data_IF_872451472419
#
_entry.id   IF_872451472419
#
_cell.length_a   1.000
_cell.length_b   1.000
_cell.length_c   1.000
_cell.angle_alpha   90.00
_cell.angle_beta   90.00
_cell.angle_gamma   90.00
#
_symmetry.space_group_name_H-M   'P 1'
#
loop_
_entity.id
_entity.type
_entity.pdbx_description
1 polymer ?
#
# COMPACT_ATOMS: atom_id res chain seq x y z
N UNK A 1 22.15 7.75 11.07
CA UNK A 1 21.10 6.91 10.59
C UNK A 1 20.77 5.51 11.76
N UNK A 2 19.54 6.29 12.63
CA UNK A 2 19.12 5.23 13.43
C UNK A 2 18.65 3.94 13.14
N UNK A 3 19.04 2.79 12.99
CA UNK A 3 17.94 1.57 12.52
C UNK A 3 16.83 1.37 13.57
N UNK A 4 15.28 1.90 12.43
CA UNK A 4 14.49 2.01 13.25
C UNK A 4 13.77 0.12 12.99
N UNK A 5 13.73 -0.49 13.86
CA UNK A 5 13.25 -1.80 13.89
C UNK A 5 11.90 -1.58 14.03
N UNK A 6 11.18 -1.16 12.84
CA UNK A 6 9.36 -1.88 12.97
C UNK A 6 9.18 -3.08 14.01
N UNK A 7 8.60 -3.31 15.05
CA UNK A 7 8.33 -4.53 15.24
C UNK A 7 7.54 -5.32 14.89
N UNK A 8 6.18 -4.82 14.18
CA UNK A 8 5.31 -5.07 13.09
C UNK A 8 5.26 -4.77 12.03
N UNK A 9 5.35 -4.86 10.83
CA UNK A 9 5.86 -4.47 9.53
C UNK A 9 4.31 -4.80 8.73
N UNK A 10 3.61 -5.39 9.33
CA UNK A 10 2.12 -5.91 8.76
C UNK A 10 0.89 -5.57 9.69
N UNK A 11 0.39 -4.68 9.05
CA UNK A 11 -0.42 -3.36 9.60
C UNK A 11 -2.10 -3.81 9.34
N UNK A 12 -2.27 -4.48 8.57
CA UNK A 12 -3.22 -4.67 6.94
C UNK A 12 -3.96 -5.97 7.31
N UNK A 13 -5.21 -6.21 7.36
CA UNK A 13 -5.67 -7.92 7.27
C UNK A 13 -5.18 -8.29 5.63
N UNK A 14 -4.98 -9.35 4.98
CA UNK A 14 -4.73 -10.04 4.01
C UNK A 14 -5.91 -10.02 3.36
N UNK A 15 -6.95 -9.95 3.87
CA UNK A 15 -8.46 -10.76 3.07
C UNK A 15 -9.41 -9.02 2.88
N UNK A 16 -8.98 -8.23 3.79
CA UNK A 16 -9.32 -6.65 3.42
C UNK A 16 -8.50 -5.85 2.90
N UNK A 17 -9.65 -4.89 2.72
CA UNK A 17 -9.03 -3.64 1.88
C UNK A 17 -8.17 -3.09 3.24
N UNK A 18 -6.74 -2.39 2.99
CA UNK A 18 -5.79 -1.91 3.88
C UNK A 18 -6.65 -0.26 4.27
N UNK A 19 -6.67 -0.18 5.05
CA UNK A 19 -6.98 0.43 5.97
C UNK A 19 -6.06 1.90 6.94
N UNK A 20 -4.91 0.84 6.80
CA UNK A 20 -3.73 1.94 7.94
C UNK A 20 -2.68 1.98 6.98
N UNK A 21 -1.85 3.17 7.41
CA UNK A 21 -0.53 3.13 6.37
C UNK A 21 0.36 3.65 7.63
N UNK A 22 1.73 3.26 7.25
CA UNK A 22 2.91 4.23 7.79
C UNK A 22 3.07 5.26 7.47
N UNK A 23 3.13 6.35 8.11
CA UNK A 23 3.24 7.65 7.77
C UNK A 23 4.62 7.43 7.07
N UNK A 24 4.69 8.43 6.11
CA UNK A 24 5.91 8.65 4.76
C UNK A 24 6.17 10.00 4.94
N UNK A 25 6.95 10.40 5.34
CA UNK A 25 7.92 11.43 5.15
C UNK A 25 9.10 11.53 4.16
N UNK A 26 9.53 12.78 3.42
CA UNK A 26 10.62 12.90 3.00
C UNK A 26 11.91 12.36 3.22
N UNK A 27 12.22 11.83 3.99
CA UNK A 27 13.27 11.72 4.81
C UNK A 27 13.25 10.07 5.30
N UNK A 28 11.83 9.75 5.81
CA UNK A 28 11.79 8.12 6.61
C UNK A 28 10.42 7.49 6.86
N UNK A 29 10.46 6.25 7.08
CA UNK A 29 9.01 5.96 7.46
C UNK A 29 8.92 5.73 8.79
N UNK A 30 7.72 6.71 9.72
CA UNK A 30 7.72 6.58 10.81
C UNK A 30 6.78 5.48 11.26
N UNK A 31 6.79 4.99 12.44
CA UNK A 31 5.73 4.27 13.60
C UNK A 31 4.75 4.54 13.60
N UNK A 32 4.82 5.82 13.21
CA UNK A 32 3.14 6.71 13.24
C UNK A 32 2.41 6.09 12.42
N UNK A 33 1.14 5.30 12.48
CA UNK A 33 0.13 4.25 11.52
C UNK A 33 -1.45 6.12 11.64
N UNK A 34 -1.52 6.05 10.10
CA UNK A 34 -2.65 6.90 9.99
C UNK A 34 -3.69 5.97 9.39
N UNK A 35 -4.72 6.83 9.38
CA UNK A 35 -6.27 5.91 8.85
C UNK A 35 -6.40 6.02 7.75
N UNK A 36 -6.97 5.28 6.70
CA UNK A 36 -7.05 5.29 5.46
C UNK A 36 -6.05 4.41 4.62
N UNK A 37 -6.67 4.24 3.39
CA UNK A 37 -5.96 4.01 2.15
C UNK A 37 -5.05 4.51 1.45
N UNK A 38 -3.88 4.57 1.29
CA UNK A 38 -2.94 5.21 0.98
C UNK A 38 -3.12 5.03 -1.05
N UNK A 39 -3.35 5.92 -1.56
CA UNK A 39 -3.30 6.33 -3.29
C UNK A 39 -2.40 5.77 -3.83
N UNK A 40 -2.21 4.92 -4.77
CA UNK A 40 -1.59 4.92 -5.56
C UNK A 40 -0.69 5.89 -6.72
N UNK A 41 0.64 6.02 -6.23
CA UNK A 41 1.21 7.03 -6.97
C UNK A 41 2.76 6.32 -7.78
N UNK A 42 3.31 6.58 -8.44
CA UNK A 42 4.44 6.34 -8.85
C UNK A 42 5.45 7.19 -9.08
N UNK A 43 6.63 6.96 -9.24
CA UNK A 43 7.87 8.09 -8.94
C UNK A 43 8.31 7.75 -10.25
N UNK A 44 8.27 9.02 -10.88
CA UNK A 44 8.58 9.33 -12.40
C UNK A 44 10.98 9.48 -11.82
N UNK A 45 11.35 9.07 -12.02
CA UNK A 45 12.79 9.42 -11.64
C UNK A 45 13.46 10.24 -13.10
N UNK A 46 13.46 11.62 -12.84
CA UNK A 46 14.00 12.38 -13.78
C UNK A 46 15.90 12.43 -13.73
N UNK A 47 16.14 11.94 -15.02
CA UNK A 47 17.90 11.89 -15.12
C UNK A 47 18.06 13.40 -14.76
N UNK A 48 18.94 13.47 -13.84
CA UNK A 48 19.38 15.11 -13.72
C UNK A 48 20.26 15.42 -14.67
N UNK A 49 20.57 16.52 -15.49
CA UNK A 49 20.90 16.46 -16.78
C UNK A 49 22.62 16.51 -16.35
N UNK A 50 23.06 15.65 -17.25
CA UNK A 50 24.37 15.58 -16.85
C UNK A 50 24.89 16.87 -18.01
N UNK A 51 24.70 18.35 -17.33
CA UNK A 51 25.80 19.00 -18.35
C UNK A 51 26.92 19.06 -18.29
N UNK A 52 27.68 18.98 -19.17
CA UNK A 52 29.00 18.81 -19.05
C UNK A 52 29.77 20.49 -19.40
N UNK A 53 30.11 20.87 -18.41
CA UNK A 53 31.02 22.37 -19.36
C UNK A 53 30.28 23.04 -17.62
N UNK A 54 31.68 23.64 -16.89
CA UNK A 54 31.61 24.58 -16.37
C UNK A 54 31.06 25.32 -15.31
N UNK A 55 31.05 25.46 -14.18
CA UNK A 55 30.51 26.09 -12.78
C UNK A 55 29.16 26.85 -13.23
N UNK A 56 28.19 26.45 -12.56
CA UNK A 56 27.11 26.87 -12.20
C UNK A 56 26.86 26.26 -10.73
N UNK A 57 27.79 27.33 -9.76
CA UNK A 57 27.31 26.76 -8.14
C UNK A 57 25.99 26.50 -8.01
N UNK A 58 25.18 26.11 -8.12
CA UNK A 58 23.90 25.65 -7.88
C UNK A 58 23.48 24.72 -6.76
N UNK A 59 23.24 25.56 -5.57
CA UNK A 59 22.58 25.27 -4.33
C UNK A 59 22.33 23.57 -4.59
N UNK A 60 23.13 22.64 -4.24
CA UNK A 60 22.50 21.63 -4.13
C UNK A 60 21.96 21.59 -2.79
N UNK A 61 20.13 20.62 -2.95
CA UNK A 61 19.46 20.23 -2.65
C UNK A 61 19.81 19.17 -2.60
N UNK A 62 20.60 18.27 -1.66
CA UNK A 62 20.93 16.54 -1.29
C UNK A 62 19.25 16.41 -0.95
N UNK A 63 19.16 15.04 -2.08
CA UNK A 63 18.02 14.62 -2.34
C UNK A 63 16.48 15.83 -2.18
N UNK A 64 16.41 16.43 -3.16
CA UNK A 64 15.27 16.40 -4.08
C UNK A 64 14.37 15.78 -4.77
N UNK A 65 13.54 15.40 -3.48
CA UNK A 65 12.38 14.77 -3.80
C UNK A 65 11.97 15.88 -3.66
N UNK A 66 11.52 16.73 -4.51
CA UNK A 66 10.43 17.87 -4.91
C UNK A 66 9.10 17.01 -5.11
N UNK A 67 7.92 17.34 -3.75
CA UNK A 67 6.49 16.94 -3.76
C UNK A 67 5.85 16.73 -5.60
N UNK A 68 6.64 17.42 -6.41
CA UNK A 68 6.36 17.59 -7.92
C UNK A 68 6.64 16.69 -8.73
N UNK A 69 6.78 15.57 -8.10
CA UNK A 69 7.58 13.70 -9.31
C UNK A 69 6.87 12.88 -8.30
N UNK A 70 5.70 13.38 -7.79
CA UNK A 70 4.53 11.64 -7.13
C UNK A 70 3.41 11.96 -8.34
N UNK A 71 3.62 11.03 -9.32
CA UNK A 71 2.23 11.10 -10.03
C UNK A 71 1.31 10.36 -9.48
N UNK A 72 0.09 10.73 -9.73
CA UNK A 72 -0.90 9.52 -9.03
C UNK A 72 -1.15 8.58 -10.17
N UNK A 73 -1.22 7.39 -9.63
CA UNK A 73 -1.87 6.41 -10.80
C UNK A 73 -3.31 6.06 -10.58
N UNK A 74 -3.57 7.39 -11.70
CA UNK A 74 -5.66 7.22 -11.74
C UNK A 74 -5.63 5.83 -12.09
N UNK A 75 -5.79 5.17 -13.29
CA UNK A 75 -6.31 4.21 -13.17
C UNK A 75 -5.90 2.80 -12.78
N UNK A 76 -5.39 2.87 -11.47
CA UNK A 76 -5.22 1.63 -10.21
C UNK A 76 -5.75 2.35 -9.31
N UNK A 77 -5.98 3.84 -9.17
CA UNK A 77 -6.98 4.26 -7.94
C UNK A 77 -8.04 4.15 -8.45
N UNK A 78 -8.84 4.09 -10.07
CA UNK A 78 -10.26 3.70 -10.09
C UNK A 78 -10.50 2.17 -9.91
N UNK A 79 -9.36 1.57 -10.20
CA UNK A 79 -10.02 0.06 -10.37
C UNK A 79 -9.94 -0.46 -8.87
N UNK A 80 -9.14 0.69 -7.82
CA UNK A 80 -9.28 0.10 -6.37
C UNK A 80 -10.96 0.07 -5.83
N UNK A 81 -11.47 1.85 -6.48
CA UNK A 81 -12.98 2.07 -6.33
C UNK A 81 -13.99 1.07 -6.75
N UNK A 82 -13.24 0.64 -7.87
CA UNK A 82 -14.62 -0.30 -8.85
C UNK A 82 -14.36 -1.45 -7.72
N UNK A 83 -13.46 -1.80 -7.31
CA UNK A 83 -13.35 -3.33 -6.55
C UNK A 83 -13.78 -2.85 -5.67
N UNK A 84 -14.23 -1.85 -4.16
CA UNK A 84 -14.34 -1.84 -3.23
C UNK A 84 -16.41 -1.69 -3.81
N UNK A 85 -16.53 -1.13 -4.59
CA UNK A 85 -17.91 -0.81 -4.81
C UNK A 85 -18.43 -2.52 -5.19
N UNK A 86 -17.94 -3.09 -6.04
CA UNK A 86 -18.38 -5.04 -6.40
C UNK A 86 -18.15 -5.51 -5.30
N UNK A 87 -17.60 -5.46 -3.86
CA UNK A 87 -17.28 -6.38 -2.57
C UNK A 87 -18.33 -5.66 -1.81
N UNK A 88 -18.70 -4.32 -2.08
CA UNK A 88 -19.90 -3.83 -1.02
C UNK A 88 -21.25 -4.58 -1.85
N UNK A 89 -21.35 -4.93 -2.91
CA UNK A 89 -22.13 -5.02 -3.72
C UNK A 89 -22.41 -6.52 -3.40
N UNK A 90 -21.63 -7.61 -2.24
CA UNK A 90 -22.07 -9.21 -2.76
C UNK A 90 -21.35 -9.84 -3.22
N UNK A 91 -20.45 -9.31 -4.70
CA UNK A 91 -20.17 -9.75 -5.36
C UNK A 91 -20.92 -10.31 -6.36
N UNK A 92 -21.45 -9.17 -7.08
CA UNK A 92 -22.43 -9.61 -8.39
C UNK A 92 -21.28 -10.35 -9.89
N UNK A 93 -22.64 -10.98 -10.32
CA UNK A 93 -22.24 -11.60 -11.58
C UNK A 93 -20.87 -12.16 -11.61
N UNK A 94 -20.53 -13.03 -10.34
CA UNK A 94 -19.66 -14.63 -9.90
C UNK A 94 -20.61 -15.41 -9.90
N UNK A 95 -19.90 -17.01 -10.10
CA UNK A 95 -20.69 -18.45 -9.71
C UNK A 95 -21.23 -18.39 -8.54
N UNK A 96 -21.98 -19.05 -7.85
CA UNK A 96 -22.22 -19.30 -6.29
C UNK A 96 -21.10 -20.07 -5.68
N UNK A 97 -20.49 -21.22 -6.31
CA UNK A 97 -19.35 -21.23 -5.61
C UNK A 97 -17.56 -20.51 -5.42
N UNK A 98 -17.96 -19.49 -6.82
CA UNK A 98 -16.85 -18.45 -5.99
C UNK A 98 -17.80 -17.21 -4.99
N UNK A 99 -19.04 -17.05 -5.16
CA UNK A 99 -19.30 -15.81 -4.18
C UNK A 99 -18.94 -16.45 -2.79
N UNK A 100 -18.82 -18.33 -2.44
CA UNK A 100 -18.89 -18.72 -1.47
C UNK A 100 -17.83 -18.52 -0.72
N UNK A 101 -16.53 -19.24 -1.73
CA UNK A 101 -15.03 -18.78 -1.20
C UNK A 101 -14.83 -17.71 -0.76
N UNK A 102 -15.55 -16.57 -1.79
CA UNK A 102 -15.15 -15.26 -1.40
C UNK A 102 -15.12 -14.75 -0.10
N UNK A 103 -17.13 -15.08 0.21
CA UNK A 103 -17.22 -14.55 1.50
C UNK A 103 -16.68 -15.46 2.81
N UNK A 104 -16.50 -16.87 2.45
CA UNK A 104 -15.31 -17.90 3.79
C UNK A 104 -13.73 -16.83 3.54
N UNK A 105 -13.61 -16.63 2.67
CA UNK A 105 -12.14 -15.86 2.76
C UNK A 105 -12.36 -14.59 3.27
N UNK A 106 -13.26 -13.40 3.29
CA UNK A 106 -13.08 -12.11 3.68
C UNK A 106 -13.61 -12.19 5.36
N UNK A 107 -13.99 -13.73 5.57
CA UNK A 107 -14.48 -13.53 7.20
C UNK A 107 -13.50 -12.85 8.20
N UNK A 108 -13.31 -12.37 8.85
CA UNK A 108 -12.45 -11.92 9.98
C UNK A 108 -12.10 -13.20 10.78
N UNK A 109 -13.22 -13.95 10.76
CA UNK A 109 -12.72 -15.11 11.87
C UNK A 109 -11.86 -16.16 10.82
N UNK A 110 -11.90 -16.10 9.91
CA UNK A 110 -10.96 -16.85 8.94
C UNK A 110 -9.41 -16.96 9.38
N UNK A 111 -8.99 -15.98 9.73
CA UNK A 111 -7.80 -15.44 10.01
C UNK A 111 -8.03 -16.95 11.35
N UNK A 112 -8.42 -16.65 12.33
CA UNK A 112 -8.19 -17.94 13.47
C UNK A 112 -8.57 -19.49 13.40
N UNK A 113 -9.11 -19.46 12.24
CA UNK A 113 -9.02 -21.23 11.90
C UNK A 113 -7.66 -21.97 12.06
N UNK A 114 -7.24 -22.04 13.51
CA UNK A 114 -6.93 -23.31 13.76
C UNK A 114 -7.30 -24.23 12.91
N UNK A 115 -6.32 -25.24 12.19
CA UNK A 115 -6.47 -26.02 11.53
C UNK A 115 -7.31 -27.00 12.55
N UNK A 116 -8.80 -27.43 11.69
CA UNK A 116 -9.10 -28.66 12.31
C UNK A 116 -8.25 -29.71 12.33
N UNK A 117 -7.44 -30.36 13.04
CA UNK A 117 -6.40 -31.59 12.67
C UNK A 117 -5.73 -31.19 14.19
N UNK A 118 -5.29 -29.83 14.82
CA UNK A 118 -4.29 -30.02 15.50
C UNK A 118 -4.86 -29.74 16.92
N UNK A 119 -5.68 -31.08 17.53
CA UNK A 119 -6.12 -31.66 18.53
C UNK A 119 -4.94 -32.42 18.90
N UNK A 120 -4.44 -32.26 19.93
CA UNK A 120 -3.65 -33.84 20.84
C UNK A 120 -2.94 -34.79 20.65
N UNK A 121 -1.94 -35.23 20.57
CA UNK A 121 -1.38 -36.05 20.66
C UNK A 121 -0.85 -36.13 22.69
#
# INVERSE_FOLDING_TARGET
MSDRVIENPIINSLYLAPTRRFKFDNDDIREEIEEGRSPSSYFIPVPRAQKRGAQVELDTPELGLTDDQIELNHFVNRIRDQVAHWRTRGFPNVSATSRRLLEYWSDPECGNLSRPGEGQE
#
